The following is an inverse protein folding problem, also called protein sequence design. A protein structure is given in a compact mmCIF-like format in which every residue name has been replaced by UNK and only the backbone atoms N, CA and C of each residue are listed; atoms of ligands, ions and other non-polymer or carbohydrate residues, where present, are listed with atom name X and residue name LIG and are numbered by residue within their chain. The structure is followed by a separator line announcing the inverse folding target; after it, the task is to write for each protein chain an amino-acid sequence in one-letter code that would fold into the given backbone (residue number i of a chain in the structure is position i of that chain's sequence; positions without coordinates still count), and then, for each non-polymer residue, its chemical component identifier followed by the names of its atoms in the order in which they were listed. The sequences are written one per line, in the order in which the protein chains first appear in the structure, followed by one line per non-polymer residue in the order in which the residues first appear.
data_IF_544033118223
#
_entry.id   IF_544033118223
#
_cell.length_a   1.000
_cell.length_b   1.000
_cell.length_c   1.000
_cell.angle_alpha   90.00
_cell.angle_beta   90.00
_cell.angle_gamma   90.00
#
_symmetry.space_group_name_H-M   'P 1'
#
loop_
_entity.id
_entity.type
_entity.pdbx_description
1 polymer ?
#
# COMPACT_ATOMS: atom_id res chain seq x y z
N UNK A 1 -39.95 -24.55 -64.25
CA UNK A 1 -40.12 -24.66 -62.59
C UNK A 1 -39.25 -25.41 -62.34
N UNK A 2 -37.92 -24.83 -61.30
CA UNK A 2 -36.99 -24.87 -61.28
C UNK A 2 -36.38 -26.08 -59.60
N UNK A 3 -35.35 -26.48 -59.66
CA UNK A 3 -35.10 -27.17 -58.42
C UNK A 3 -34.17 -26.58 -57.81
N UNK A 4 -34.17 -25.90 -56.16
CA UNK A 4 -33.80 -25.22 -55.69
C UNK A 4 -31.82 -25.48 -55.60
N UNK A 5 -31.33 -24.46 -55.05
CA UNK A 5 -30.21 -24.37 -54.60
C UNK A 5 -29.56 -25.59 -53.62
N UNK A 6 -28.62 -26.08 -53.53
CA UNK A 6 -27.95 -26.60 -52.12
C UNK A 6 -26.38 -25.67 -52.33
N UNK A 7 -25.98 -24.38 -51.43
CA UNK A 7 -25.06 -24.23 -50.89
C UNK A 7 -24.24 -24.80 -50.29
N UNK A 8 -23.69 -26.10 -50.22
CA UNK A 8 -22.38 -26.44 -49.22
C UNK A 8 -21.83 -25.20 -48.28
N UNK A 9 -22.05 -24.80 -46.86
CA UNK A 9 -21.33 -23.72 -46.16
C UNK A 9 -19.99 -24.81 -45.79
N UNK A 10 -18.76 -25.23 -46.10
CA UNK A 10 -18.04 -25.56 -45.11
C UNK A 10 -17.65 -24.43 -43.97
N UNK A 11 -17.98 -25.10 -42.99
CA UNK A 11 -17.93 -24.03 -41.49
C UNK A 11 -16.19 -24.32 -40.96
N UNK A 12 -14.97 -24.04 -41.65
CA UNK A 12 -14.19 -24.22 -40.78
C UNK A 12 -13.81 -23.43 -39.50
N UNK A 13 -14.41 -24.44 -38.17
CA UNK A 13 -14.18 -24.16 -36.87
C UNK A 13 -12.33 -23.86 -36.68
N UNK A 14 -12.13 -22.49 -36.34
CA UNK A 14 -10.67 -22.27 -36.42
C UNK A 14 -11.20 -21.80 -34.61
N UNK A 15 -10.88 -22.74 -33.93
CA UNK A 15 -10.58 -22.72 -32.39
C UNK A 15 -9.33 -21.66 -32.31
N UNK A 16 -9.59 -20.38 -31.87
CA UNK A 16 -8.73 -19.41 -31.57
C UNK A 16 -8.52 -19.52 -30.29
N UNK A 17 -7.58 -20.30 -29.44
CA UNK A 17 -7.27 -20.57 -27.68
C UNK A 17 -6.53 -19.62 -27.57
N UNK A 18 -7.58 -17.94 -27.57
CA UNK A 18 -6.49 -17.33 -26.87
C UNK A 18 -6.35 -17.42 -24.67
N UNK A 19 -5.12 -17.83 -24.89
CA UNK A 19 -4.88 -17.63 -23.62
C UNK A 19 -4.84 -16.55 -22.89
N UNK A 20 -5.43 -16.62 -21.73
CA UNK A 20 -5.45 -14.87 -21.11
C UNK A 20 -3.90 -15.51 -20.51
N UNK A 21 -2.98 -14.75 -20.30
CA UNK A 21 -1.62 -14.36 -20.18
C UNK A 21 -2.20 -13.49 -18.93
N UNK A 22 -2.34 -13.76 -17.70
CA UNK A 22 -2.42 -13.09 -16.16
C UNK A 22 -0.95 -12.30 -16.24
N UNK A 23 -0.72 -11.41 -16.73
CA UNK A 23 0.60 -10.74 -16.51
C UNK A 23 0.23 -10.16 -14.78
N UNK A 24 0.85 -10.87 -14.35
CA UNK A 24 1.77 -10.30 -12.52
C UNK A 24 2.20 -9.21 -12.85
N UNK A 25 1.42 -8.50 -12.42
CA UNK A 25 1.27 -7.17 -11.81
C UNK A 25 2.13 -6.73 -11.02
N UNK A 26 3.84 -6.69 -10.38
CA UNK A 26 4.93 -6.98 -9.10
C UNK A 26 4.70 -5.93 -9.04
N UNK A 27 3.86 -5.62 -7.62
CA UNK A 27 3.90 -3.93 -6.91
C UNK A 27 5.06 -4.24 -6.42
N UNK A 28 5.49 -3.25 -5.72
CA UNK A 28 6.51 -2.75 -4.70
C UNK A 28 6.00 -2.27 -3.29
N UNK A 29 6.15 -3.35 -2.15
CA UNK A 29 5.73 -1.95 -0.85
C UNK A 29 7.30 -1.76 -0.23
N UNK A 30 7.44 -0.77 0.33
CA UNK A 30 8.59 0.01 0.98
C UNK A 30 8.46 1.32 0.83
N UNK A 31 8.83 1.75 2.03
CA UNK A 31 9.34 3.39 1.63
C UNK A 31 10.74 4.02 0.58
N UNK A 32 10.62 4.45 -0.32
CA UNK A 32 11.62 4.91 -1.47
C UNK A 32 12.64 5.05 -1.24
N UNK A 33 13.12 4.83 0.18
CA UNK A 33 14.51 5.21 1.40
C UNK A 33 14.59 3.54 1.57
N UNK A 34 14.38 2.63 0.87
CA UNK A 34 14.55 1.31 1.25
C UNK A 34 16.06 0.67 0.78
N UNK A 35 16.99 0.57 1.61
CA UNK A 35 17.98 0.21 0.89
C UNK A 35 18.52 -0.96 0.33
N UNK A 36 17.13 -1.82 0.74
CA UNK A 36 16.79 -3.10 -0.14
C UNK A 36 16.04 -3.36 -1.40
N UNK A 37 15.26 -2.00 -1.72
CA UNK A 37 14.29 -1.72 -2.93
C UNK A 37 14.92 -0.83 -3.60
N UNK A 38 16.05 -0.10 -3.11
CA UNK A 38 16.48 1.12 -4.18
C UNK A 38 18.35 1.05 -3.72
N UNK A 39 18.84 1.71 -4.67
CA UNK A 39 19.91 1.89 -4.51
C UNK A 39 20.14 3.11 -4.02
N UNK A 40 20.77 2.94 -2.52
CA UNK A 40 21.27 4.02 -2.03
C UNK A 40 22.34 5.41 -2.74
N UNK A 41 23.34 4.56 -3.17
CA UNK A 41 24.20 5.08 -4.19
C UNK A 41 24.16 5.67 -5.73
N UNK A 42 22.62 5.46 -5.61
CA UNK A 42 22.20 6.23 -7.42
C UNK A 42 21.17 6.94 -7.38
N UNK A 43 22.03 7.89 -6.53
CA UNK A 43 20.67 9.42 -6.77
C UNK A 43 20.61 10.50 -7.82
N UNK A 44 19.49 10.54 -8.77
CA UNK A 44 19.14 10.88 -9.63
C UNK A 44 17.85 12.04 -9.89
N UNK A 45 18.54 12.74 -10.48
CA UNK A 45 17.47 13.73 -10.92
C UNK A 45 16.72 13.94 -12.20
N UNK A 46 15.45 14.30 -12.25
CA UNK A 46 15.07 13.79 -13.59
C UNK A 46 14.23 15.03 -13.69
N UNK A 47 13.85 15.79 -15.12
CA UNK A 47 13.05 16.75 -15.14
C UNK A 47 12.18 16.48 -16.96
N UNK A 48 11.22 16.31 -16.73
CA UNK A 48 10.11 15.90 -17.69
C UNK A 48 8.64 16.50 -17.50
N UNK A 49 7.86 15.20 -18.06
CA UNK A 49 6.51 15.67 -18.38
C UNK A 49 5.70 14.42 -17.74
N UNK A 50 4.92 14.51 -16.42
CA UNK A 50 4.03 13.75 -15.85
C UNK A 50 2.96 13.71 -16.66
N UNK A 51 2.39 12.59 -17.37
CA UNK A 51 1.27 12.20 -18.13
C UNK A 51 0.46 11.70 -16.98
N UNK A 52 0.41 10.61 -16.41
CA UNK A 52 0.25 9.64 -15.59
C UNK A 52 -0.09 9.61 -14.01
N UNK A 53 -1.13 9.54 -13.58
CA UNK A 53 -1.13 9.36 -12.01
C UNK A 53 -1.87 8.52 -12.03
N UNK A 54 -1.52 7.26 -11.36
CA UNK A 54 -2.01 6.03 -10.53
C UNK A 54 -2.52 6.05 -9.12
N UNK A 55 -3.41 6.49 -9.15
CA UNK A 55 -3.96 7.11 -7.79
C UNK A 55 -4.85 6.07 -6.81
N UNK A 56 -3.71 5.03 -6.10
CA UNK A 56 -4.55 4.11 -5.61
C UNK A 56 -3.45 3.44 -4.36
N UNK A 57 -4.23 3.63 -3.50
CA UNK A 57 -3.22 2.63 -2.53
C UNK A 57 -2.55 1.46 -2.25
N UNK A 58 -1.29 0.99 -2.11
CA UNK A 58 -0.44 1.78 -1.14
C UNK A 58 0.22 3.37 -1.53
N UNK A 59 0.59 3.58 -2.28
CA UNK A 59 1.82 4.37 -3.18
C UNK A 59 1.04 4.96 -4.61
N UNK A 60 1.57 6.63 -4.87
CA UNK A 60 0.76 6.83 -5.62
C UNK A 60 1.96 6.58 -6.82
N UNK A 61 1.65 5.59 -8.10
CA UNK A 61 2.47 5.49 -8.97
C UNK A 61 2.24 7.16 -10.15
N UNK A 62 3.48 7.38 -10.74
CA UNK A 62 3.31 8.14 -12.05
C UNK A 62 4.18 7.65 -12.86
N UNK A 63 3.76 8.00 -14.00
CA UNK A 63 4.73 8.19 -15.72
C UNK A 63 5.07 9.29 -15.99
N UNK A 64 6.63 9.71 -15.82
CA UNK A 64 7.37 10.60 -16.39
C UNK A 64 7.70 10.78 -17.87
N UNK A 65 7.79 11.11 -18.83
CA UNK A 65 7.92 11.58 -20.03
C UNK A 65 9.72 12.04 -19.73
N UNK A 66 10.66 11.58 -20.12
CA UNK A 66 12.03 12.61 -20.27
C UNK A 66 12.47 12.26 -21.38
N UNK A 67 12.85 13.72 -22.16
CA UNK A 67 13.38 13.88 -23.21
C UNK A 67 14.79 13.87 -23.00
N UNK A 68 15.79 13.52 -23.52
CA UNK A 68 17.31 13.78 -23.34
C UNK A 68 17.66 15.10 -24.42
N UNK A 69 19.08 15.18 -24.86
CA UNK A 69 19.73 16.16 -25.50
C UNK A 69 19.54 16.02 -26.86
N UNK A 70 19.25 14.55 -27.09
CA UNK A 70 19.37 13.93 -28.57
C UNK A 70 18.21 13.88 -28.99
N UNK A 71 17.05 14.13 -28.41
CA UNK A 71 15.85 14.30 -28.54
C UNK A 71 14.98 12.34 -28.40
N UNK A 72 15.62 11.53 -28.05
CA UNK A 72 15.01 10.27 -27.41
C UNK A 72 14.20 10.55 -26.41
N UNK A 73 13.14 9.52 -26.14
CA UNK A 73 12.07 9.50 -24.87
C UNK A 73 12.31 8.33 -24.58
N UNK A 74 12.65 8.29 -22.68
CA UNK A 74 12.37 7.67 -21.97
C UNK A 74 11.08 7.49 -21.21
N UNK A 75 10.60 6.53 -20.80
CA UNK A 75 9.41 6.50 -19.82
C UNK A 75 9.96 5.70 -18.32
N UNK A 76 9.82 6.92 -17.57
CA UNK A 76 10.12 6.59 -16.04
C UNK A 76 8.82 6.30 -15.17
N UNK A 77 8.38 5.24 -14.70
CA UNK A 77 8.18 4.51 -13.11
C UNK A 77 8.29 5.62 -12.12
N UNK A 78 7.45 6.04 -11.65
CA UNK A 78 8.17 6.83 -10.04
C UNK A 78 7.33 6.46 -9.16
N UNK A 79 7.39 5.70 -8.04
CA UNK A 79 6.76 5.78 -6.45
C UNK A 79 6.49 7.30 -5.80
N UNK A 80 5.87 7.85 -6.18
CA UNK A 80 5.52 9.10 -5.13
C UNK A 80 5.24 8.46 -4.08
N UNK A 81 5.37 8.87 -2.49
CA UNK A 81 4.44 8.87 -0.99
C UNK A 81 4.22 10.27 -0.61
N UNK A 82 3.61 10.55 0.01
CA UNK A 82 3.13 9.87 0.69
C UNK A 82 1.68 8.67 -0.05
N UNK A 83 0.90 8.56 0.93
CA UNK A 83 -0.05 7.93 0.57
C UNK A 83 -1.71 8.60 -0.17
N UNK A 84 -2.13 8.19 -1.73
CA UNK A 84 -3.47 9.21 -1.55
C UNK A 84 -4.06 9.76 -0.74
N UNK A 85 -4.19 9.60 0.52
CA UNK A 85 -5.32 9.97 1.52
C UNK A 85 -4.47 10.90 2.00
N UNK A 86 -3.15 10.72 2.68
CA UNK A 86 -2.44 11.86 3.23
C UNK A 86 -1.92 13.30 2.30
N UNK A 87 -2.09 12.70 0.82
CA UNK A 87 -2.09 13.84 0.25
C UNK A 87 -3.58 14.52 -0.03
N UNK A 88 -4.96 13.72 -0.03
CA UNK A 88 -6.01 14.37 -0.10
C UNK A 88 -6.37 15.44 1.51
N UNK A 89 -5.69 14.70 2.84
CA UNK A 89 -5.87 15.40 3.82
C UNK A 89 -5.04 16.96 3.48
N UNK A 90 -4.21 16.87 2.76
CA UNK A 90 -3.65 18.59 2.85
C UNK A 90 -3.74 19.02 1.01
N UNK A 91 -5.00 18.95 0.96
CA UNK A 91 -6.03 18.93 -0.81
C UNK A 91 -4.66 19.00 -2.11
N UNK A 92 -4.36 18.01 -2.04
CA UNK A 92 -3.58 17.69 -2.86
C UNK A 92 -4.09 16.59 -3.39
N UNK A 93 -4.26 16.33 -5.08
CA UNK A 93 -4.90 15.24 -5.81
C UNK A 93 -4.39 14.48 -7.09
N UNK A 94 -4.50 14.00 -7.68
CA UNK A 94 -3.63 13.49 -8.57
C UNK A 94 -3.32 14.61 -9.91
N UNK A 95 -4.46 14.90 -9.84
CA UNK A 95 -4.34 16.21 -11.19
C UNK A 95 -3.05 17.42 -10.78
N UNK A 96 -2.89 17.73 -9.44
CA UNK A 96 -2.11 18.25 -9.14
C UNK A 96 -0.28 18.20 -9.87
N UNK A 97 -0.22 16.59 -9.94
CA UNK A 97 1.44 16.53 -10.10
C UNK A 97 0.92 16.30 -12.28
N UNK A 98 -0.13 16.32 -12.66
CA UNK A 98 -0.05 16.50 -14.14
C UNK A 98 0.62 17.89 -14.62
N UNK A 99 1.44 17.59 -15.51
CA UNK A 99 2.53 19.06 -16.22
C UNK A 99 4.01 18.76 -15.76
N UNK A 100 4.81 19.54 -16.50
CA UNK A 100 6.22 19.98 -15.90
C UNK A 100 6.93 19.74 -14.75
N UNK A 101 7.29 18.45 -14.17
CA UNK A 101 8.02 18.45 -12.60
C UNK A 101 9.22 18.23 -12.98
N UNK A 102 10.13 18.32 -11.51
CA UNK A 102 11.18 17.89 -11.66
C UNK A 102 11.40 16.83 -10.23
N UNK A 103 12.14 15.47 -10.27
CA UNK A 103 12.10 14.70 -9.22
C UNK A 103 13.51 14.68 -8.70
N UNK A 104 13.69 13.57 -8.01
CA UNK A 104 15.10 13.46 -7.59
C UNK A 104 14.83 12.11 -6.69
N UNK A 105 15.55 11.34 -6.25
CA UNK A 105 15.12 9.62 -5.61
C UNK A 105 16.42 8.56 -6.16
N UNK A 106 15.67 7.50 -5.44
CA UNK A 106 17.21 6.68 -6.09
C UNK A 106 16.58 5.74 -6.58
N UNK A 107 17.15 5.14 -7.53
CA UNK A 107 16.78 4.56 -9.11
C UNK A 107 16.80 3.03 -8.07
N UNK A 108 15.61 2.22 -8.48
CA UNK A 108 15.03 0.90 -8.21
C UNK A 108 16.21 -0.28 -8.41
N UNK A 109 16.88 -1.07 -7.55
CA UNK A 109 17.24 -2.31 -7.61
C UNK A 109 16.94 -2.83 -8.83
N UNK A 110 15.03 -2.95 -8.86
CA UNK A 110 14.30 -4.09 -9.55
C UNK A 110 13.99 -3.56 -11.27
N UNK A 111 13.66 -2.19 -11.27
CA UNK A 111 13.91 -1.62 -12.80
C UNK A 111 14.70 -0.37 -12.78
N UNK A 112 15.48 -0.69 -13.51
CA UNK A 112 16.52 0.75 -14.27
C UNK A 112 15.68 1.92 -14.52
N UNK A 113 14.58 1.86 -14.93
CA UNK A 113 14.16 3.36 -15.53
C UNK A 113 12.68 3.70 -14.19
N UNK A 114 12.94 3.00 -13.17
CA UNK A 114 11.92 3.43 -11.68
C UNK A 114 12.47 3.91 -10.87
N UNK A 115 11.98 4.92 -10.25
CA UNK A 115 12.40 5.72 -9.37
C UNK A 115 12.11 6.02 -7.91
N UNK A 116 12.35 5.23 -6.73
CA UNK A 116 11.87 6.08 -5.28
C UNK A 116 11.97 7.31 -5.18
N UNK A 117 10.49 8.70 -5.44
CA UNK A 117 10.86 9.73 -5.36
C UNK A 117 10.77 10.33 -3.93
N UNK A 118 11.83 11.18 -3.78
CA UNK A 118 12.23 11.87 -2.23
C UNK A 118 11.98 13.56 -1.97
N UNK A 119 12.23 13.85 -3.60
CA UNK A 119 11.84 15.43 -3.57
C UNK A 119 10.87 15.24 -4.89
N UNK A 120 9.93 15.99 -5.29
CA UNK A 120 9.05 16.57 -6.26
C UNK A 120 8.73 17.33 -6.49
N UNK A 121 9.15 18.81 -7.44
CA UNK A 121 8.80 20.05 -7.63
C UNK A 121 7.72 19.79 -8.73
N UNK A 122 6.07 20.45 -7.80
CA UNK A 122 5.27 20.49 -9.10
C UNK A 122 4.56 21.07 -9.34
N UNK A 123 3.74 21.47 -10.83
CA UNK A 123 3.38 22.71 -11.79
C UNK A 123 2.91 23.78 -11.07
N UNK A 124 3.01 23.52 -9.73
CA UNK A 124 2.41 24.65 -9.25
C UNK A 124 3.49 25.28 -8.61
N UNK A 125 4.73 24.48 -8.59
CA UNK A 125 6.00 25.22 -8.13
C UNK A 125 6.08 25.24 -6.33
N UNK A 126 5.53 24.46 -6.11
CA UNK A 126 5.44 23.55 -4.64
C UNK A 126 6.58 22.65 -5.07
N UNK A 127 7.00 22.12 -3.68
CA UNK A 127 8.10 21.40 -3.78
C UNK A 127 7.26 20.11 -2.24
N UNK A 128 7.17 18.75 -2.77
CA UNK A 128 6.86 17.73 -2.18
C UNK A 128 8.32 17.60 -1.74
N UNK A 129 8.28 16.91 -0.05
CA UNK A 129 9.85 15.92 0.25
C UNK A 129 9.33 15.52 1.19
N UNK A 130 9.89 14.27 0.96
CA UNK A 130 9.59 13.09 1.60
C UNK A 130 10.50 13.03 2.97
N UNK A 131 10.28 12.56 3.99
CA UNK A 131 10.57 12.77 5.23
C UNK A 131 11.42 13.92 5.82
N UNK A 132 12.23 13.77 6.89
CA UNK A 132 13.02 15.39 7.36
C UNK A 132 14.26 15.49 6.01
N UNK A 133 13.70 15.82 4.73
CA UNK A 133 15.07 16.34 3.90
C UNK A 133 14.07 17.99 3.80
N UNK A 134 15.86 18.32 3.09
CA UNK A 134 15.39 20.21 2.71
C UNK A 134 14.50 20.05 1.27
N UNK A 135 14.08 21.08 0.66
CA UNK A 135 13.90 21.88 -0.61
C UNK A 135 15.17 21.42 -0.93
N UNK A 136 14.80 20.92 -2.42
CA UNK A 136 16.05 20.81 -3.82
C UNK A 136 15.87 21.96 -4.63
N UNK A 137 14.80 22.35 -5.04
CA UNK A 137 14.41 23.28 -6.35
C UNK A 137 13.39 24.74 -5.77
N UNK A 138 12.73 24.42 -4.75
CA UNK A 138 11.73 25.60 -4.36
C UNK A 138 11.73 26.25 -3.32
N UNK A 139 10.93 27.54 -2.96
CA UNK A 139 11.19 27.68 -1.57
C UNK A 139 9.80 27.65 -0.69
N UNK A 140 9.10 27.24 -1.91
CA UNK A 140 7.65 26.58 -1.15
C UNK A 140 7.56 25.33 -1.13
N UNK A 141 7.61 24.82 0.36
CA UNK A 141 7.14 23.19 0.64
C UNK A 141 6.24 22.90 0.20
N UNK A 142 5.56 22.13 -0.23
CA UNK A 142 3.88 21.21 -0.03
C UNK A 142 3.76 21.39 1.42
N UNK A 143 2.76 22.26 1.62
CA UNK A 143 2.24 22.10 3.29
C UNK A 143 2.15 21.24 4.07
N UNK A 144 3.71 21.29 4.55
CA UNK A 144 3.33 20.19 6.02
C UNK A 144 2.19 20.60 7.19
N UNK A 145 0.97 20.27 6.47
CA UNK A 145 -0.42 20.90 7.64
C UNK A 145 0.19 20.18 8.95
N UNK A 146 0.46 21.28 9.70
CA UNK A 146 0.99 21.01 11.43
C UNK A 146 -0.04 19.82 11.82
N UNK A 147 0.59 18.69 11.70
CA UNK A 147 -0.73 17.33 12.52
C UNK A 147 -0.33 16.07 11.54
N UNK A 148 1.28 15.80 11.59
CA UNK A 148 1.39 13.99 11.66
C UNK A 148 1.20 13.85 10.03
N UNK A 149 1.35 12.35 9.53
CA UNK A 149 0.90 11.56 8.46
C UNK A 149 -0.56 11.48 8.74
N UNK A 150 -1.29 12.05 9.06
CA UNK A 150 -3.04 11.88 8.74
C UNK A 150 -3.34 13.13 9.15
N UNK A 151 -3.14 14.48 9.54
CA UNK A 151 -3.56 15.07 9.96
C UNK A 151 -4.38 15.44 10.97
N UNK A 152 -4.29 14.26 11.91
CA UNK A 152 -4.59 13.82 13.01
C UNK A 152 -4.51 15.36 14.03
N UNK A 153 -5.05 15.98 13.84
CA UNK A 153 -4.79 17.52 15.14
C UNK A 153 -5.65 16.76 16.41
N UNK A 154 -4.86 18.01 17.58
CA UNK A 154 -5.05 16.95 18.47
C UNK A 154 -7.11 17.40 19.18
N UNK A 155 -7.23 18.60 17.93
CA UNK A 155 -8.92 18.84 18.31
C UNK A 155 -9.72 17.51 17.62
N UNK A 156 -9.42 17.02 16.49
CA UNK A 156 -10.03 15.87 15.81
C UNK A 156 -10.07 14.79 16.83
N UNK A 157 -8.86 14.71 17.28
CA UNK A 157 -8.64 13.76 18.22
C UNK A 157 -10.03 13.54 19.44
N UNK A 158 -10.04 14.93 20.27
CA UNK A 158 -11.12 15.10 21.69
C UNK A 158 -12.51 14.84 21.11
N UNK A 159 -12.71 15.26 19.43
CA UNK A 159 -13.61 15.17 19.31
C UNK A 159 -14.24 14.25 18.94
N UNK A 160 -13.50 13.01 18.03
CA UNK A 160 -13.86 11.59 17.85
C UNK A 160 -14.02 10.96 19.14
N UNK A 161 -13.26 11.49 20.06
CA UNK A 161 -12.82 10.45 21.15
C UNK A 161 -14.04 10.62 21.93
N UNK A 162 -14.81 12.02 21.81
CA UNK A 162 -15.99 12.15 22.72
C UNK A 162 -17.15 11.76 22.23
N UNK A 163 -17.33 11.63 20.77
CA UNK A 163 -18.40 11.37 20.16
C UNK A 163 -18.39 9.74 19.99
N UNK A 164 -17.38 9.09 19.90
CA UNK A 164 -17.25 7.52 20.31
C UNK A 164 -18.28 6.68 21.07
N UNK A 165 -18.60 5.69 20.40
CA UNK A 165 -19.15 4.79 21.76
C UNK A 165 -17.87 3.85 21.84
N UNK A 166 -17.24 3.92 23.16
CA UNK A 166 -15.89 3.29 23.60
C UNK A 166 -14.74 3.20 22.15
N UNK A 167 -14.90 1.92 21.59
CA UNK A 167 -12.91 1.76 20.53
C UNK A 167 -14.42 2.00 19.07
N UNK A 168 -15.17 2.20 18.99
CA UNK A 168 -15.65 2.37 17.90
C UNK A 168 -15.46 3.85 16.73
N UNK A 169 -14.62 3.75 16.22
CA UNK A 169 -14.21 4.89 15.76
C UNK A 169 -13.10 5.05 14.83
N UNK A 170 -12.90 5.66 13.75
CA UNK A 170 -11.50 5.89 13.12
C UNK A 170 -10.26 5.85 14.45
N UNK A 171 -9.06 4.93 13.72
CA UNK A 171 -8.17 4.92 14.88
C UNK A 171 -7.03 5.33 13.46
N UNK A 172 -5.63 5.97 14.25
CA UNK A 172 -4.36 6.15 13.18
C UNK A 172 -3.63 6.90 14.04
N UNK A 173 -1.89 6.67 13.74
CA UNK A 173 -1.22 6.68 14.19
C UNK A 173 -0.88 7.81 15.32
N UNK A 174 -0.52 8.03 16.47
CA UNK A 174 0.12 9.07 16.90
C UNK A 174 1.64 9.27 16.59
N UNK A 175 1.99 10.31 15.81
CA UNK A 175 3.77 10.63 15.17
C UNK A 175 4.29 11.27 16.74
N UNK A 176 4.64 10.27 18.03
CA UNK A 176 5.47 10.42 18.51
C UNK A 176 7.05 10.26 17.78
N UNK A 177 7.89 10.66 17.64
CA UNK A 177 9.52 10.67 17.20
C UNK A 177 10.18 9.42 17.60
N UNK A 178 9.46 8.32 18.44
CA UNK A 178 9.49 7.27 19.28
C UNK A 178 8.77 5.93 18.50
N UNK A 179 7.96 6.33 17.43
CA UNK A 179 7.37 4.99 17.08
C UNK A 179 8.64 4.04 16.00
N UNK A 180 9.53 3.86 16.95
CA UNK A 180 9.91 2.83 16.75
C UNK A 180 9.11 1.58 16.01
N UNK A 181 9.13 1.12 14.78
CA UNK A 181 8.55 0.06 14.03
C UNK A 181 8.99 -1.32 15.05
N UNK A 182 8.30 -1.65 15.08
CA UNK A 182 8.12 -3.48 16.09
C UNK A 182 9.53 -3.76 15.81
N UNK A 183 10.38 -3.96 16.94
CA UNK A 183 11.80 -4.52 15.93
C UNK A 183 12.09 -5.93 16.44
N UNK A 184 12.54 -6.27 15.55
CA UNK A 184 12.97 -7.54 15.06
C UNK A 184 13.02 -8.59 15.72
N UNK A 185 13.78 -8.11 17.27
CA UNK A 185 14.17 -8.99 18.84
C UNK A 185 12.89 -9.09 19.44
N UNK A 186 11.86 -8.02 18.83
CA UNK A 186 10.35 -8.63 19.51
C UNK A 186 9.62 -9.33 19.18
N UNK A 187 9.45 -9.57 17.94
CA UNK A 187 8.82 -10.88 16.64
C UNK A 187 9.53 -12.17 16.85
N UNK A 188 10.73 -12.31 17.14
CA UNK A 188 11.70 -13.79 17.50
C UNK A 188 10.83 -14.61 18.61
N UNK A 189 10.42 -14.18 19.49
CA UNK A 189 9.95 -14.83 20.58
C UNK A 189 8.48 -15.35 19.89
N UNK A 190 7.85 -15.15 19.37
CA UNK A 190 6.96 -15.43 18.79
C UNK A 190 7.29 -16.86 17.45
N UNK A 191 8.32 -16.88 17.04
CA UNK A 191 8.76 -17.53 16.13
C UNK A 191 8.60 -18.92 16.62
N UNK A 192 8.28 -19.57 16.36
CA UNK A 192 8.48 -21.59 16.15
C UNK A 192 10.24 -21.81 15.65
N UNK A 193 10.83 -22.68 16.64
CA UNK A 193 12.01 -23.53 15.83
C UNK A 193 11.69 -23.22 14.30
N UNK A 194 11.22 -23.70 13.64
CA UNK A 194 11.04 -23.81 12.19
C UNK A 194 10.37 -21.95 11.81
N UNK A 195 10.10 -21.37 12.21
CA UNK A 195 10.37 -19.85 11.98
C UNK A 195 11.61 -19.09 11.87
N UNK A 196 12.10 -19.60 12.74
CA UNK A 196 13.83 -19.06 13.02
C UNK A 196 14.69 -19.63 11.78
N UNK A 197 14.27 -20.67 11.41
CA UNK A 197 14.91 -21.26 10.09
C UNK A 197 15.08 -20.16 9.13
N UNK A 198 13.25 -20.34 8.53
CA UNK A 198 12.53 -19.74 7.52
C UNK A 198 13.05 -18.14 7.48
N UNK A 199 12.83 -17.33 8.73
CA UNK A 199 13.32 -16.22 8.86
C UNK A 199 15.08 -15.83 8.45
N UNK A 200 15.71 -16.44 8.78
CA UNK A 200 16.98 -16.57 8.51
C UNK A 200 17.51 -16.63 7.16
N UNK A 201 16.72 -17.36 6.44
CA UNK A 201 16.55 -17.64 5.21
C UNK A 201 16.31 -16.66 3.86
N UNK A 202 15.32 -15.93 4.53
CA UNK A 202 14.35 -14.50 4.21
C UNK A 202 15.19 -13.47 3.37
N UNK A 203 14.52 -13.25 1.82
CA UNK A 203 15.29 -12.44 1.08
C UNK A 203 14.48 -11.57 1.24
N UNK A 204 14.44 -10.31 1.99
CA UNK A 204 12.92 -9.07 1.79
C UNK A 204 13.16 -8.28 0.00
N UNK A 205 14.52 -8.73 -0.51
CA UNK A 205 14.40 -8.04 -2.05
C UNK A 205 13.28 -8.89 -3.21
N UNK A 206 13.45 -10.62 -2.87
CA UNK A 206 12.67 -11.02 -3.60
C UNK A 206 11.54 -11.58 -2.99
N UNK A 207 11.39 -11.76 -1.92
CA UNK A 207 10.57 -12.61 -0.77
C UNK A 207 9.42 -11.55 -0.04
N UNK A 208 9.34 -10.50 -0.14
CA UNK A 208 8.73 -9.29 0.90
C UNK A 208 7.24 -9.56 -0.03
N UNK A 209 6.47 -10.03 1.13
CA UNK A 209 5.04 -10.28 0.63
C UNK A 209 4.37 -8.56 -0.10
N UNK A 210 4.80 -7.75 1.04
CA UNK A 210 4.52 -6.07 0.29
C UNK A 210 5.14 -6.28 -1.44
N UNK A 211 5.49 -7.47 -1.95
CA UNK A 211 6.34 -6.63 -3.41
C UNK A 211 4.87 -7.79 -4.25
N UNK A 212 3.94 -8.21 -3.54
CA UNK A 212 2.83 -9.14 -4.09
C UNK A 212 1.03 -8.37 -3.84
N UNK A 213 1.33 -7.15 -3.52
CA UNK A 213 0.34 -6.38 -2.55
C UNK A 213 -0.41 -7.03 -1.68
N UNK A 214 0.20 -8.43 -1.33
CA UNK A 214 -0.72 -9.26 -0.04
C UNK A 214 -0.29 -8.71 0.92
N UNK A 215 -1.20 -8.66 2.09
CA UNK A 215 -1.85 -8.98 3.19
C UNK A 215 -2.61 -10.00 3.81
N UNK A 216 -1.82 -9.82 5.29
CA UNK A 216 -2.52 -10.91 6.31
C UNK A 216 -1.74 -10.90 7.81
N UNK A 217 -3.04 -11.22 8.90
CA UNK A 217 -2.85 -11.66 10.34
C UNK A 217 -1.48 -12.10 10.30
N UNK A 218 -0.76 -11.65 11.19
CA UNK A 218 -0.96 -10.56 12.55
C UNK A 218 -0.88 -9.20 12.08
N UNK A 219 -0.04 -9.15 11.15
CA UNK A 219 0.52 -8.13 10.39
C UNK A 219 -0.18 -6.84 9.86
N UNK A 220 -1.35 -7.31 9.57
CA UNK A 220 -1.80 -6.28 8.94
C UNK A 220 -2.85 -5.14 10.11
N UNK A 221 -2.93 -5.64 11.63
CA UNK A 221 -2.98 -4.87 12.78
C UNK A 221 -1.91 -4.15 13.02
N UNK A 222 -0.81 -4.10 12.44
CA UNK A 222 0.67 -3.65 12.52
C UNK A 222 0.45 -2.46 11.73
N UNK A 223 0.00 -2.24 10.81
CA UNK A 223 -0.09 -0.71 9.72
C UNK A 223 -0.19 0.27 10.06
N UNK A 224 0.86 1.26 9.59
CA UNK A 224 0.64 2.54 10.64
C UNK A 224 -0.44 3.58 9.87
N UNK A 225 -1.25 2.86 8.97
CA UNK A 225 -2.51 3.87 8.58
C UNK A 225 -3.56 3.93 9.26
N UNK A 226 -4.75 4.36 9.06
CA UNK A 226 -5.94 4.84 9.59
C UNK A 226 -6.49 3.69 9.84
N UNK A 227 -7.38 2.53 10.82
CA UNK A 227 -7.76 1.61 10.66
C UNK A 227 -9.40 2.44 11.15
N UNK A 228 -10.42 1.67 10.83
CA UNK A 228 -11.42 2.13 11.38
C UNK A 228 -12.36 0.77 12.18
N UNK A 229 -13.27 1.15 13.58
CA UNK A 229 -13.19 -0.28 13.91
C UNK A 229 -15.11 0.00 14.01
N UNK A 230 -15.93 -0.59 13.36
CA UNK A 230 -17.55 -0.69 13.24
C UNK A 230 -17.87 -1.83 13.97
N UNK A 231 -19.17 -1.00 14.76
CA UNK A 231 -19.93 -2.40 15.67
C UNK A 231 -21.36 -2.27 14.83
N UNK A 232 -21.27 -3.80 14.03
CA UNK A 232 -22.47 -4.41 13.43
C UNK A 232 -23.60 -4.99 14.44
N UNK A 233 -23.04 -4.82 15.63
CA UNK A 233 -24.64 -5.41 16.54
C UNK A 233 -23.72 -6.87 16.44
N UNK A 234 -24.17 -7.74 15.96
CA UNK A 234 -23.67 -9.27 16.03
C UNK A 234 -22.10 -9.22 15.40
N UNK A 235 -21.38 -8.73 15.23
CA UNK A 235 -20.21 -8.46 14.63
C UNK A 235 -19.40 -7.34 14.44
N UNK A 236 -18.34 -7.10 14.50
CA UNK A 236 -17.04 -6.04 14.26
C UNK A 236 -16.31 -6.22 12.87
N UNK A 237 -16.46 -5.11 12.49
CA UNK A 237 -15.42 -5.24 11.25
C UNK A 237 -14.42 -3.96 11.64
N UNK A 238 -13.04 -4.64 11.07
CA UNK A 238 -12.10 -3.42 11.15
C UNK A 238 -11.77 -3.43 9.91
N UNK A 239 -11.67 -2.12 9.40
CA UNK A 239 -11.13 -1.85 8.03
C UNK A 239 -10.05 -0.95 8.18
N UNK A 240 -8.98 -1.89 7.15
CA UNK A 240 -7.67 -0.78 7.29
C UNK A 240 -7.47 -0.05 5.89
N UNK A 241 -7.63 1.15 5.93
CA UNK A 241 -7.29 1.74 4.77
C UNK A 241 -6.03 1.52 3.71
N UNK A 242 -4.85 0.49 4.43
CA UNK A 242 -4.07 -0.14 3.55
C UNK A 242 -4.63 -1.67 3.07
N UNK A 243 -3.96 -1.45 1.71
CA UNK A 243 -4.70 -2.73 0.75
C UNK A 243 -6.13 -2.61 0.41
N UNK A 244 -6.61 -1.89 1.39
CA UNK A 244 -8.54 -1.67 1.62
C UNK A 244 -8.92 -3.47 2.07
N UNK A 245 -8.57 -3.41 3.26
CA UNK A 245 -8.65 -4.82 4.21
C UNK A 245 -9.52 -4.66 5.35
N UNK A 246 -10.73 -5.34 4.71
CA UNK A 246 -11.65 -5.39 5.45
C UNK A 246 -11.81 -7.03 6.65
N UNK A 247 -11.41 -6.76 7.76
CA UNK A 247 -11.65 -8.12 8.84
C UNK A 247 -13.03 -8.30 9.91
N UNK A 248 -13.26 -9.23 9.65
CA UNK A 248 -14.51 -9.65 10.36
C UNK A 248 -14.29 -9.84 11.76
N UNK A 249 -14.60 -9.97 12.98
CA UNK A 249 -14.83 -10.60 14.06
C UNK A 249 -16.73 -10.50 14.66
N UNK A 250 -16.59 -11.61 14.61
CA UNK A 250 -17.69 -12.28 15.25
C UNK A 250 -17.59 -12.43 16.39
N UNK A 251 -18.87 -11.85 17.31
CA UNK A 251 -19.04 -11.44 18.55
C UNK A 251 -19.97 -12.57 19.31
N UNK A 252 -20.26 -13.74 18.22
CA UNK A 252 -21.70 -14.56 18.45
C UNK A 252 -20.37 -16.39 18.58
N UNK A 253 -20.27 -17.32 18.98
CA UNK A 253 -20.09 -18.30 18.71
C UNK A 253 -21.09 -19.13 17.65
N UNK A 254 -20.50 -18.43 16.52
CA UNK A 254 -20.46 -19.23 15.38
C UNK A 254 -20.45 -21.11 15.06
N UNK A 255 -21.46 -21.71 15.94
CA UNK A 255 -21.52 -22.89 16.32
C UNK A 255 -21.61 -23.98 15.01
N UNK A 256 -22.05 -23.44 13.97
CA UNK A 256 -22.40 -23.95 12.58
C UNK A 256 -21.92 -24.22 11.27
N UNK A 257 -20.54 -23.31 11.30
CA UNK A 257 -19.66 -23.00 9.70
C UNK A 257 -18.48 -23.44 9.91
N UNK A 258 -17.69 -24.56 9.89
CA UNK A 258 -16.37 -24.59 10.51
C UNK A 258 -15.77 -23.60 9.17
N UNK A 259 -15.07 -22.62 9.63
CA UNK A 259 -14.39 -21.29 8.70
C UNK A 259 -13.29 -21.78 7.79
N UNK A 260 -13.34 -21.41 6.60
CA UNK A 260 -12.27 -21.46 5.39
C UNK A 260 -11.62 -20.50 5.79
N UNK A 261 -9.99 -21.52 5.56
CA UNK A 261 -8.46 -21.07 5.43
C UNK A 261 -8.75 -19.40 4.68
N UNK A 262 -7.95 -18.36 5.32
CA UNK A 262 -7.62 -17.06 4.72
C UNK A 262 -6.68 -16.38 5.02
N UNK A 263 -5.77 -15.15 4.24
CA UNK A 263 -4.83 -14.51 5.20
C UNK A 263 -4.82 -13.84 6.49
N UNK A 264 -6.19 -13.53 6.48
CA UNK A 264 -7.25 -12.87 7.67
C UNK A 264 -7.36 -14.02 8.56
N UNK A 265 -7.37 -15.27 8.73
CA UNK A 265 -8.22 -16.43 8.93
C UNK A 265 -9.91 -16.15 9.27
N UNK A 266 -10.23 -16.33 10.58
CA UNK A 266 -11.57 -16.39 11.17
C UNK A 266 -11.18 -15.89 12.90
N UNK A 267 -11.99 -14.79 12.97
CA UNK A 267 -11.87 -14.07 14.29
C UNK A 267 -13.08 -14.48 14.84
N UNK A 268 -13.11 -14.41 16.11
CA UNK A 268 -14.14 -14.82 17.29
C UNK A 268 -13.92 -13.67 18.19
N UNK A 269 -14.89 -13.16 18.58
CA UNK A 269 -14.45 -11.71 20.12
C UNK A 269 -15.45 -12.18 20.73
N UNK A 270 -14.75 -11.30 21.91
CA UNK A 270 -15.45 -11.55 23.55
C UNK A 270 -15.06 -10.53 24.42
N UNK A 271 -16.53 -9.81 25.08
CA UNK A 271 -16.13 -8.46 25.86
C UNK A 271 -15.36 -9.37 27.43
N UNK A 272 -14.59 -8.79 27.74
CA UNK A 272 -13.80 -9.12 29.28
C UNK A 272 -13.38 -7.82 29.70
N UNK A 273 -14.85 -7.54 30.37
CA UNK A 273 -15.23 -6.02 31.10
C UNK A 273 -15.17 -4.87 29.91
N UNK A 274 -14.23 -4.03 29.78
CA UNK A 274 -14.11 -3.27 28.77
C UNK A 274 -12.88 -3.60 27.62
N UNK A 275 -12.28 -4.49 27.98
CA UNK A 275 -11.51 -5.15 26.69
C UNK A 275 -12.24 -6.44 25.81
N UNK A 276 -12.38 -5.67 24.22
CA UNK A 276 -12.03 -7.10 23.37
C UNK A 276 -10.94 -7.85 23.12
N UNK A 277 -11.33 -9.29 23.62
CA UNK A 277 -10.38 -10.10 23.08
C UNK A 277 -10.61 -10.97 22.19
N UNK A 278 -9.89 -10.78 21.18
CA UNK A 278 -10.02 -11.66 19.63
C UNK A 278 -9.07 -12.89 19.23
N UNK A 279 -9.58 -14.14 19.48
CA UNK A 279 -8.90 -14.83 18.99
C UNK A 279 -9.07 -14.87 16.86
N UNK A 280 -8.02 -15.63 16.49
CA UNK A 280 -8.15 -15.96 14.96
C UNK A 280 -7.71 -17.06 15.22
N UNK A 281 -7.77 -17.99 13.86
CA UNK A 281 -7.79 -19.24 13.44
C UNK A 281 -7.43 -19.60 12.26
N UNK A 282 -7.15 -20.29 11.69
CA UNK A 282 -7.18 -21.01 9.89
C UNK A 282 -6.66 -19.54 9.26
N UNK A 283 -5.77 -18.92 10.01
CA UNK A 283 -4.79 -18.27 8.84
C UNK A 283 -3.31 -18.90 8.38
N UNK A 284 -3.47 -18.78 7.18
CA UNK A 284 -2.28 -19.04 6.11
C UNK A 284 -1.46 -18.03 5.68
N UNK A 285 -1.59 -17.01 6.20
CA UNK A 285 -0.67 -16.18 5.95
C UNK A 285 0.96 -16.74 6.77
N UNK A 286 2.18 -16.67 5.83
CA UNK A 286 3.18 -16.98 6.79
C UNK A 286 4.15 -16.10 7.49
N UNK A 287 3.58 -14.91 7.28
CA UNK A 287 4.65 -13.97 7.89
C UNK A 287 4.07 -13.14 9.05
N UNK A 288 5.45 -12.90 9.83
CA UNK A 288 4.92 -11.81 11.29
C UNK A 288 4.98 -9.95 11.05
N UNK A 289 5.68 -10.36 10.35
CA UNK A 289 6.49 -8.97 9.50
C UNK A 289 7.34 -9.05 8.25
N UNK A 290 7.83 -7.06 7.46
CA UNK A 290 7.96 -7.76 6.95
C UNK A 290 9.47 -8.02 6.30
N UNK A 291 9.54 -8.47 7.25
CA UNK A 291 11.46 -8.78 7.64
C UNK A 291 11.60 -10.51 7.66
N UNK A 292 10.74 -11.30 7.80
CA UNK A 292 10.93 -12.81 7.57
C UNK A 292 10.08 -12.98 8.83
#
# INVERSE_FOLDING_TARGET
MEPKRMIGTAMVLCCVAGGLFSMSVLAHHGLVTNGALYLTDDFIELEGELTEVFWRNPHTRARLNVVDDDGEQTIWELEIGPTPRTFESRGVFAEDFIGRVRVAGYRSRRDPESLGVVNLLMPSGQEYVGANRELRWSTARLDSAAGGVFGLGSANTVEAERAADGIFRVWGRFVSNSARGMQPSEDARYLTPRGRELAAAYDPVTQNPELDCRQGMPKTMTDPTPMEIVNEGDRILIRSYEYDVERTVYMDEQENVEPQVSTLGHSVGRWDGDMLVVETTHVDWPYIDPRG
#
